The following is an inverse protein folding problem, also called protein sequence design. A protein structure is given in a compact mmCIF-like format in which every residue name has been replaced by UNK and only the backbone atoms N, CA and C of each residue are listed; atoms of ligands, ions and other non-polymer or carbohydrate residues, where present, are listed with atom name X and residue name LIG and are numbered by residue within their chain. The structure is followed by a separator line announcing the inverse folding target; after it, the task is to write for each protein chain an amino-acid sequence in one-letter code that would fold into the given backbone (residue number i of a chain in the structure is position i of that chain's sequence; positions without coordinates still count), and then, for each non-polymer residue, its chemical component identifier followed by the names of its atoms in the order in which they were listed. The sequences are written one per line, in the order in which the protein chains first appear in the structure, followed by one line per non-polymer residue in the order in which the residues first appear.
data_IF_604975110785
#
_entry.id   IF_604975110785
#
_cell.length_a   1.000
_cell.length_b   1.000
_cell.length_c   1.000
_cell.angle_alpha   90.00
_cell.angle_beta   90.00
_cell.angle_gamma   90.00
#
_symmetry.space_group_name_H-M   'P 1'
#
loop_
_entity.id
_entity.type
_entity.pdbx_description
1 polymer ?
#
# COMPACT_ATOMS: atom_id res chain seq x y z
N UNK A 1 7.06 41.00 -15.71
CA UNK A 1 6.88 40.29 -14.68
C UNK A 1 6.88 39.76 -13.79
N UNK A 2 7.87 39.25 -12.62
CA UNK A 2 8.27 39.17 -11.80
C UNK A 2 7.69 37.20 -10.95
N UNK A 3 8.62 36.72 -10.91
CA UNK A 3 9.17 35.78 -10.23
C UNK A 3 8.45 35.74 -9.21
N UNK A 4 8.09 34.57 -8.88
CA UNK A 4 7.92 34.30 -7.23
C UNK A 4 8.35 32.57 -6.76
N UNK A 5 9.56 32.48 -6.34
CA UNK A 5 10.07 30.93 -6.00
C UNK A 5 9.44 30.82 -4.43
N UNK A 6 8.63 29.84 -4.35
CA UNK A 6 7.78 29.93 -2.93
C UNK A 6 8.61 28.45 -2.17
N UNK A 7 10.16 28.50 -1.53
CA UNK A 7 9.91 27.49 -0.56
C UNK A 7 9.88 27.62 0.41
N UNK A 8 8.99 25.87 0.70
CA UNK A 8 8.20 25.49 1.52
C UNK A 8 8.85 24.31 1.49
N UNK A 9 9.58 24.11 2.69
CA UNK A 9 10.32 22.95 2.75
C UNK A 9 10.22 21.54 2.13
N UNK A 10 11.10 20.97 1.62
CA UNK A 10 10.99 19.57 1.62
C UNK A 10 9.96 18.42 1.43
N UNK A 11 8.82 18.89 1.08
CA UNK A 11 7.12 18.23 0.37
C UNK A 11 7.29 17.99 -0.88
N UNK A 12 8.00 16.82 -1.67
CA UNK A 12 7.52 16.72 -2.62
C UNK A 12 6.29 16.99 -3.17
N UNK A 13 5.13 17.76 -3.44
CA UNK A 13 3.71 18.10 -3.92
C UNK A 13 3.52 17.62 -4.84
N UNK A 14 3.53 16.28 -4.86
CA UNK A 14 2.70 15.29 -5.99
C UNK A 14 1.43 15.96 -6.84
N UNK A 15 1.69 16.19 -7.50
CA UNK A 15 0.15 16.71 -8.00
C UNK A 15 -1.15 15.47 -7.87
N UNK A 16 -2.33 16.20 -7.40
CA UNK A 16 -3.23 15.23 -6.47
C UNK A 16 -4.12 14.43 -7.60
N UNK A 17 -3.46 14.02 -8.47
CA UNK A 17 -4.12 13.02 -9.53
C UNK A 17 -3.78 11.29 -9.40
N UNK A 18 -2.84 10.72 -8.59
CA UNK A 18 -2.61 9.72 -8.28
C UNK A 18 -3.30 9.19 -6.78
N UNK A 19 -4.50 8.62 -6.67
CA UNK A 19 -4.82 7.68 -5.54
C UNK A 19 -3.84 7.06 -4.42
N UNK A 20 -3.65 7.82 -3.02
CA UNK A 20 -3.00 7.38 -2.13
C UNK A 20 -3.03 6.09 -2.09
N UNK A 21 -2.32 5.06 -2.98
CA UNK A 21 -2.12 3.58 -2.55
C UNK A 21 -1.51 3.26 -1.73
N UNK A 22 -0.52 3.34 -1.15
CA UNK A 22 0.22 3.23 0.38
C UNK A 22 -1.09 3.80 1.60
N UNK A 23 -1.74 5.34 1.77
CA UNK A 23 -2.54 5.22 2.52
C UNK A 23 -3.81 4.20 2.08
N UNK A 24 -4.25 4.07 1.34
CA UNK A 24 -5.35 2.92 0.79
C UNK A 24 -5.28 1.61 1.37
N UNK A 25 -3.91 1.17 1.14
CA UNK A 25 -3.75 -0.19 1.75
C UNK A 25 -3.63 -0.14 3.11
N UNK A 26 -3.04 0.66 3.50
CA UNK A 26 -3.07 1.00 5.16
C UNK A 26 -4.74 0.85 5.77
N UNK A 27 -5.71 1.80 5.38
CA UNK A 27 -7.03 1.63 5.38
C UNK A 27 -7.64 0.35 5.14
N UNK A 28 -7.12 -0.32 4.47
CA UNK A 28 -7.66 -1.57 4.05
C UNK A 28 -7.41 -2.75 5.08
N UNK A 29 -6.02 -2.58 5.41
CA UNK A 29 -5.77 -3.64 6.57
C UNK A 29 -6.46 -3.50 7.98
N UNK A 30 -6.49 -1.81 8.30
CA UNK A 30 -7.16 -1.51 9.20
C UNK A 30 -8.74 -2.05 9.46
N UNK A 31 -9.45 -1.82 8.13
CA UNK A 31 -10.73 -1.92 7.84
C UNK A 31 -10.95 -3.67 7.87
N UNK A 32 -9.86 -4.87 7.27
CA UNK A 32 -9.74 -6.20 7.85
C UNK A 32 -10.07 -6.53 9.33
N UNK A 33 -9.05 -5.86 10.06
CA UNK A 33 -8.92 -6.14 11.52
C UNK A 33 -10.37 -5.75 12.10
N UNK A 34 -11.24 -4.84 11.80
CA UNK A 34 -12.19 -3.84 12.51
C UNK A 34 -13.36 -4.65 11.82
N UNK A 35 -13.28 -5.55 10.62
CA UNK A 35 -14.71 -6.22 10.11
C UNK A 35 -14.74 -7.53 11.24
N UNK A 36 -15.44 -7.90 11.73
CA UNK A 36 -15.84 -9.16 12.70
C UNK A 36 -17.51 -9.24 12.10
N UNK A 37 -17.71 -9.09 11.17
CA UNK A 37 -18.67 -9.14 10.65
C UNK A 37 -18.47 -10.52 9.64
N UNK A 38 -17.46 -10.87 9.72
CA UNK A 38 -16.96 -12.10 8.42
C UNK A 38 -17.07 -11.99 7.17
N UNK A 39 -17.02 -10.76 6.57
CA UNK A 39 -16.51 -10.18 5.28
C UNK A 39 -15.29 -9.50 5.11
N UNK A 40 -14.20 -10.64 5.98
CA UNK A 40 -12.98 -9.45 5.68
C UNK A 40 -12.39 -9.61 4.16
N UNK A 41 -12.48 -11.18 3.78
CA UNK A 41 -12.02 -11.29 2.45
C UNK A 41 -11.48 -10.48 1.45
N UNK A 42 -12.76 -9.76 1.73
CA UNK A 42 -12.86 -8.15 0.20
C UNK A 42 -11.54 -7.32 0.52
N UNK A 43 -11.66 -7.09 1.96
CA UNK A 43 -10.30 -6.14 1.76
C UNK A 43 -8.93 -6.78 1.78
N UNK A 44 -8.55 -8.08 1.85
CA UNK A 44 -7.42 -8.33 1.16
C UNK A 44 -7.63 -8.67 -0.31
N UNK A 45 -8.86 -8.83 -0.93
CA UNK A 45 -8.65 -8.82 -2.24
C UNK A 45 -8.47 -7.01 -2.56
N UNK A 46 -8.71 -6.02 -2.03
CA UNK A 46 -8.71 -4.65 -2.49
C UNK A 46 -7.26 -4.96 -2.01
N UNK A 47 -6.54 -5.16 -0.97
CA UNK A 47 -5.10 -5.28 -0.38
C UNK A 47 -3.90 -5.64 -1.62
N UNK A 48 -4.40 -6.59 -2.08
CA UNK A 48 -4.04 -7.66 -2.89
C UNK A 48 -3.63 -6.53 -4.52
N UNK A 49 -4.66 -6.13 -5.33
CA UNK A 49 -5.13 -5.32 -5.99
C UNK A 49 -4.27 -3.82 -5.86
N UNK A 50 -4.34 -2.81 -4.65
CA UNK A 50 -3.64 -1.96 -4.35
C UNK A 50 -2.32 -2.12 -3.98
N UNK A 51 -1.59 -3.08 -3.44
CA UNK A 51 0.07 -3.14 -3.28
C UNK A 51 0.47 -3.79 -5.47
N UNK A 52 -0.49 -4.37 -6.17
CA UNK A 52 0.26 -4.80 -7.25
C UNK A 52 0.22 -3.42 -8.22
N UNK A 53 -0.61 -2.12 -7.70
CA UNK A 53 -0.30 -0.97 -8.20
C UNK A 53 1.05 -0.09 -7.67
N UNK A 54 1.23 -0.68 -6.66
CA UNK A 54 2.52 0.30 -5.96
C UNK A 54 3.75 0.18 -6.94
N UNK A 55 4.33 1.32 -7.70
CA UNK A 55 5.49 0.68 -8.50
C UNK A 55 6.79 1.52 -7.87
N UNK A 56 6.92 2.21 -6.52
CA UNK A 56 7.97 2.24 -6.11
C UNK A 56 7.51 2.05 -4.71
N UNK A 57 8.14 0.64 -4.21
CA UNK A 57 8.03 0.44 -2.69
C UNK A 57 9.26 0.85 -1.94
N UNK A 58 10.66 1.05 -2.60
CA UNK A 58 10.95 1.42 -1.63
C UNK A 58 10.92 3.26 -1.11
N UNK A 59 10.53 3.76 -2.49
CA UNK A 59 10.07 5.43 -1.87
C UNK A 59 8.79 4.93 -0.72
N UNK A 60 7.91 4.71 -1.50
CA UNK A 60 6.74 4.22 -0.21
C UNK A 60 7.04 3.95 1.09
N UNK A 61 7.97 3.02 1.87
CA UNK A 61 8.89 2.98 2.97
C UNK A 61 9.31 3.87 3.63
N UNK A 62 9.83 5.04 2.92
CA UNK A 62 10.12 6.50 3.55
C UNK A 62 8.52 7.03 4.14
N UNK A 63 7.45 6.70 3.65
CA UNK A 63 6.35 7.18 4.37
C UNK A 63 6.13 6.69 5.54
N UNK A 64 6.22 5.70 6.20
CA UNK A 64 5.62 4.52 7.26
C UNK A 64 6.28 5.53 8.51
N UNK A 65 5.49 6.40 8.79
CA UNK A 65 6.23 7.16 10.10
C UNK A 65 5.89 6.75 11.48
N UNK A 66 4.62 5.97 11.47
CA UNK A 66 4.62 5.01 13.23
C UNK A 66 4.63 3.30 12.99
N UNK A 67 4.48 2.67 14.37
CA UNK A 67 4.55 1.77 14.76
C UNK A 67 3.11 1.11 14.06
N UNK A 68 2.31 1.87 14.12
CA UNK A 68 0.66 1.44 13.69
C UNK A 68 0.70 1.13 12.27
N UNK A 69 1.43 2.13 11.49
CA UNK A 69 1.59 1.92 9.76
C UNK A 69 2.31 0.67 9.47
N UNK A 70 3.08 0.26 9.83
CA UNK A 70 4.18 -0.94 10.23
C UNK A 70 3.19 -2.07 10.21
N UNK A 71 2.57 -1.90 11.60
CA UNK A 71 1.78 -3.49 11.98
C UNK A 71 0.80 -3.02 11.24
N UNK A 72 0.03 -1.96 10.71
CA UNK A 72 -0.92 -2.47 9.20
C UNK A 72 0.07 -3.25 8.06
N UNK A 73 0.96 -2.82 7.70
CA UNK A 73 1.81 -3.42 6.84
C UNK A 73 1.97 -4.74 6.59
N UNK A 74 2.46 -4.96 7.85
CA UNK A 74 2.73 -5.96 8.38
C UNK A 74 1.68 -7.35 8.09
N UNK A 75 0.33 -6.99 8.30
CA UNK A 75 -0.69 -7.69 8.26
C UNK A 75 -1.06 -8.04 6.66
N UNK A 76 -0.56 -7.50 5.64
CA UNK A 76 -1.03 -7.91 4.55
C UNK A 76 0.68 -8.85 3.77
N UNK A 77 1.34 -8.31 4.73
CA UNK A 77 2.63 -9.27 4.43
C UNK A 77 2.55 -10.72 4.92
N UNK A 78 1.91 -10.80 6.22
CA UNK A 78 1.29 -12.34 6.56
C UNK A 78 0.21 -12.84 6.13
N UNK A 79 -0.63 -11.82 5.19
CA UNK A 79 -1.96 -13.17 5.03
C UNK A 79 -2.13 -13.18 3.49
N UNK A 80 -1.00 -12.07 2.93
CA UNK A 80 -1.07 -12.28 1.45
C UNK A 80 -0.18 -13.07 0.17
N UNK A 81 0.01 -14.61 1.34
CA UNK A 81 1.18 -15.63 0.89
C UNK A 81 1.26 -15.48 -0.75
N UNK A 82 2.22 -16.08 -1.44
CA UNK A 82 2.20 -16.68 -3.16
C UNK A 82 0.91 -17.51 -3.08
N UNK A 83 0.61 -18.43 -1.98
CA UNK A 83 0.01 -19.31 -2.70
C UNK A 83 -1.95 -18.94 -2.35
N UNK A 84 -2.21 -17.39 -1.48
CA UNK A 84 -2.98 -17.04 -1.15
C UNK A 84 -4.19 -16.71 -2.69
N UNK A 85 -5.72 -16.69 -2.24
CA UNK A 85 -6.44 -16.95 -3.70
C UNK A 85 -6.47 -15.43 -3.38
N UNK A 86 -5.77 -14.68 -2.78
CA UNK A 86 -6.48 -12.67 -3.05
C UNK A 86 -5.64 -12.40 -4.90
N UNK A 87 -4.71 -13.24 -5.16
CA UNK A 87 -4.52 -12.74 -6.12
C UNK A 87 -4.91 -13.31 -7.22
N UNK A 88 -5.66 -14.39 -7.48
CA UNK A 88 -6.27 -14.68 -8.49
C UNK A 88 -6.94 -14.34 -9.78
N UNK A 89 -7.10 -12.31 -9.05
CA UNK A 89 -7.96 -11.84 -10.12
C UNK A 89 -6.82 -10.94 -10.93
N UNK A 90 -5.87 -11.21 -10.61
CA UNK A 90 -4.45 -10.35 -10.76
C UNK A 90 -3.76 -11.28 -12.23
N UNK A 91 -2.99 -10.63 -13.19
CA UNK A 91 -2.28 -11.22 -14.18
C UNK A 91 -1.13 -11.52 -13.52
N UNK A 92 -0.07 -12.04 -13.90
CA UNK A 92 1.20 -13.06 -13.19
C UNK A 92 2.05 -11.38 -13.11
N UNK A 93 1.94 -10.55 -14.10
CA UNK A 93 3.33 -9.28 -14.06
C UNK A 93 2.94 -8.25 -12.77
N UNK A 94 1.24 -7.83 -12.44
CA UNK A 94 0.52 -7.72 -10.86
C UNK A 94 0.78 -8.32 -9.67
N UNK A 95 0.65 -9.52 -10.01
CA UNK A 95 0.78 -10.60 -9.01
C UNK A 95 2.23 -10.45 -7.96
N UNK A 96 3.36 -10.27 -9.35
CA UNK A 96 4.69 -10.17 -9.02
C UNK A 96 4.74 -8.75 -7.96
N UNK A 97 4.68 -7.74 -9.06
CA UNK A 97 4.27 -6.50 -8.22
C UNK A 97 4.35 -6.06 -6.92
N UNK A 98 3.00 -6.94 -6.82
CA UNK A 98 2.01 -6.49 -5.62
C UNK A 98 3.30 -7.66 -4.49
N UNK A 99 4.02 -8.60 -4.76
CA UNK A 99 4.19 -9.19 -3.85
C UNK A 99 6.08 -8.41 -3.91
N UNK A 100 6.53 -7.68 -4.26
CA UNK A 100 7.67 -7.33 -4.58
C UNK A 100 7.42 -6.04 -3.56
N UNK A 101 6.58 -5.07 -3.86
CA UNK A 101 5.64 -4.07 -3.04
C UNK A 101 5.35 -4.60 -1.31
N UNK A 102 4.72 -5.16 -1.13
CA UNK A 102 4.47 -5.85 0.42
C UNK A 102 5.56 -6.55 0.81
N UNK A 103 6.93 -7.28 0.25
CA UNK A 103 8.09 -7.17 1.07
C UNK A 103 8.69 -6.46 0.97
N UNK A 104 9.27 -5.79 -0.02
CA UNK A 104 9.83 -4.25 0.29
C UNK A 104 9.21 -3.30 1.35
N UNK A 105 8.00 -3.30 1.26
CA UNK A 105 7.23 -2.39 2.68
C UNK A 105 7.12 -3.01 3.52
N UNK A 106 7.37 -4.64 4.18
CA UNK A 106 7.82 -5.33 5.28
C UNK A 106 9.36 -5.29 5.86
N UNK A 107 10.15 -4.42 5.26
CA UNK A 107 11.66 -5.43 5.18
C UNK A 107 12.05 -3.37 6.34
N UNK A 108 11.77 -3.87 7.53
CA UNK A 108 12.09 -2.80 8.65
C UNK A 108 12.95 -3.97 10.05
#
# INVERSE_FOLDING_TARGET
MVQLHAIMGGLDVRPATDADLLGALILKSAAYQADHAGYGDRHLYDAAMLASLITDPDAETRRLHSHTDRRRIKLPYDMLTDESPYWNNLDEQHRRTGFDAIETLADW
#
